data_IF_450932754715
#
_entry.id   IF_450932754715
#
_cell.length_a   1.000
_cell.length_b   1.000
_cell.length_c   1.000
_cell.angle_alpha   90.00
_cell.angle_beta   90.00
_cell.angle_gamma   90.00
#
_symmetry.space_group_name_H-M   'P 1'
#
loop_
_entity.id
_entity.type
_entity.pdbx_description
1 polymer ?
#
# COMPACT_ATOMS: atom_id res chain seq x y z
N UNK A 1 -50.54 -13.89 22.51
CA UNK A 1 -49.95 -12.74 22.21
C UNK A 1 -49.12 -13.05 21.20
N UNK A 2 -48.93 -11.82 20.23
CA UNK A 2 -48.14 -12.24 19.19
C UNK A 2 -47.05 -11.51 19.35
N UNK A 3 -45.84 -11.43 18.96
CA UNK A 3 -44.18 -11.12 19.05
C UNK A 3 -44.52 -9.69 17.65
N UNK A 4 -44.76 -8.78 17.95
CA UNK A 4 -44.30 -8.26 16.71
C UNK A 4 -42.63 -8.03 16.36
N UNK A 5 -41.49 -9.27 15.70
CA UNK A 5 -40.88 -8.75 15.18
C UNK A 5 -40.33 -7.42 14.88
N UNK A 6 -39.48 -6.55 14.69
CA UNK A 6 -39.79 -5.25 14.26
C UNK A 6 -38.25 -6.01 13.12
N UNK A 7 -38.87 -5.63 11.95
CA UNK A 7 -37.49 -5.78 10.90
C UNK A 7 -36.34 -5.50 11.22
N UNK A 8 -35.21 -6.32 11.23
CA UNK A 8 -33.85 -6.18 11.38
C UNK A 8 -33.45 -4.98 10.27
N UNK A 9 -33.01 -4.25 10.63
CA UNK A 9 -32.53 -2.58 9.52
C UNK A 9 -30.94 -3.41 8.58
N UNK A 10 -31.75 -4.00 7.57
CA UNK A 10 -30.16 -3.93 6.48
C UNK A 10 -28.91 -3.40 6.29
N UNK A 11 -27.96 -4.13 6.96
CA UNK A 11 -26.20 -3.51 7.40
C UNK A 11 -26.48 -3.14 5.69
N UNK A 12 -26.26 -1.53 5.26
CA UNK A 12 -25.78 -1.01 3.93
C UNK A 12 -25.05 -1.81 3.38
N UNK A 13 -24.54 -1.81 2.13
CA UNK A 13 -23.17 -2.26 1.63
C UNK A 13 -22.21 -1.81 2.06
N UNK A 14 -20.93 -1.99 1.87
CA UNK A 14 -19.65 -1.40 2.33
C UNK A 14 -19.54 0.11 2.08
N UNK A 15 -19.49 0.17 0.12
CA UNK A 15 -19.58 1.21 -0.56
C UNK A 15 -20.55 2.43 0.02
N UNK A 16 -21.54 2.14 0.27
CA UNK A 16 -22.70 2.95 1.11
C UNK A 16 -22.02 3.66 2.66
N UNK A 17 -21.12 3.43 3.12
CA UNK A 17 -21.10 3.70 4.70
C UNK A 17 -20.75 4.92 5.02
N UNK A 18 -20.90 6.01 5.65
CA UNK A 18 -21.07 7.37 6.11
C UNK A 18 -19.35 7.46 6.49
N UNK A 19 -19.23 6.46 7.18
CA UNK A 19 -17.57 6.50 7.53
C UNK A 19 -16.43 7.04 5.84
N UNK A 20 -16.84 6.27 5.04
CA UNK A 20 -15.93 6.63 3.82
C UNK A 20 -16.81 8.03 3.61
N UNK A 21 -17.43 8.47 3.40
CA UNK A 21 -17.87 9.96 2.86
C UNK A 21 -17.64 11.20 3.31
N UNK A 22 -16.14 11.50 2.52
CA UNK A 22 -15.20 12.40 2.72
C UNK A 22 -15.95 13.81 2.07
N UNK A 23 -17.07 13.87 1.94
CA UNK A 23 -17.51 14.84 0.50
C UNK A 23 -17.94 16.31 2.16
N UNK A 24 -17.87 15.51 3.33
CA UNK A 24 -17.98 16.83 4.50
C UNK A 24 -16.34 17.46 5.21
N UNK A 25 -15.17 16.34 4.55
CA UNK A 25 -13.92 16.22 5.11
C UNK A 25 -13.24 17.45 4.88
N UNK A 26 -12.70 17.88 6.27
CA UNK A 26 -11.72 19.41 6.05
C UNK A 26 -10.47 19.02 5.75
N UNK A 27 -9.59 19.67 4.85
CA UNK A 27 -8.46 19.80 4.60
C UNK A 27 -7.17 20.00 5.85
N UNK A 28 -6.39 18.70 5.75
CA UNK A 28 -5.72 19.00 7.19
C UNK A 28 -5.99 18.51 8.18
N UNK A 29 -7.22 18.38 8.71
CA UNK A 29 -7.97 17.83 10.29
C UNK A 29 -7.30 16.76 11.09
N UNK A 30 -6.40 15.53 9.89
CA UNK A 30 -5.48 14.72 10.65
C UNK A 30 -4.19 14.76 10.04
N UNK A 31 -3.75 16.34 9.60
CA UNK A 31 -2.18 16.04 9.26
C UNK A 31 -1.38 15.95 10.27
N UNK A 32 -1.68 16.83 11.34
CA UNK A 32 -0.55 16.85 12.68
C UNK A 32 -0.62 15.37 13.38
N UNK A 33 -1.19 14.18 12.64
CA UNK A 33 -1.11 12.55 13.23
C UNK A 33 0.07 12.62 12.49
N UNK A 34 0.29 12.67 11.64
CA UNK A 34 1.19 11.86 10.76
C UNK A 34 2.91 12.87 10.56
N UNK A 35 4.11 12.45 10.34
CA UNK A 35 5.16 12.96 10.60
C UNK A 35 5.89 13.93 9.04
N UNK A 36 6.26 14.73 9.46
CA UNK A 36 6.58 15.86 8.57
C UNK A 36 7.40 14.61 7.32
N UNK A 37 6.73 15.07 5.88
CA UNK A 37 6.87 14.27 4.73
C UNK A 37 6.39 13.03 4.67
N UNK A 38 5.57 12.42 5.32
CA UNK A 38 4.58 11.90 5.06
C UNK A 38 3.32 11.90 4.44
N UNK A 39 3.31 10.04 3.09
CA UNK A 39 2.56 10.59 2.03
C UNK A 39 1.39 9.70 2.24
N UNK A 40 0.11 10.14 2.19
CA UNK A 40 -1.22 9.16 2.17
C UNK A 40 -1.85 8.83 0.64
N UNK A 41 -1.07 7.53 0.40
CA UNK A 41 -1.70 6.74 -1.23
C UNK A 41 -2.82 5.61 -0.92
N UNK A 42 -3.40 5.52 -1.80
CA UNK A 42 -5.12 4.86 -1.97
C UNK A 42 -4.07 3.37 -2.32
N UNK A 43 -4.45 2.22 -1.50
CA UNK A 43 -3.71 1.04 -1.56
C UNK A 43 -5.06 0.38 -2.50
N UNK A 44 -5.08 -0.19 -3.53
CA UNK A 44 -5.96 -0.96 -3.79
C UNK A 44 -6.70 -2.01 -2.78
N UNK A 45 -7.80 -2.75 -2.89
CA UNK A 45 -8.56 -3.62 -1.42
C UNK A 45 -7.56 -5.22 -1.48
N UNK A 46 -7.82 -5.30 -3.17
CA UNK A 46 -6.86 -6.84 -3.03
C UNK A 46 -5.53 -6.57 -2.12
N UNK A 47 -4.73 -5.62 -2.60
CA UNK A 47 -3.64 -5.83 -1.95
C UNK A 47 -3.37 -5.26 -0.36
N UNK A 48 -4.79 -4.56 0.05
CA UNK A 48 -5.00 -4.58 1.21
C UNK A 48 -5.41 -5.77 2.63
N UNK A 49 -5.93 -6.80 1.47
CA UNK A 49 -6.56 -7.82 1.92
C UNK A 49 -5.62 -8.31 2.39
N UNK A 50 -4.25 -8.42 2.10
CA UNK A 50 -2.98 -9.19 2.17
C UNK A 50 -1.83 -8.68 2.86
N UNK A 51 -1.87 -7.39 3.39
CA UNK A 51 -1.10 -6.52 4.14
C UNK A 51 -1.90 -6.10 5.40
N UNK A 52 -3.03 -5.69 5.63
CA UNK A 52 -3.89 -5.41 6.46
C UNK A 52 -3.56 -4.25 7.19
N UNK A 53 -2.18 -3.83 7.36
CA UNK A 53 -1.52 -2.90 7.91
C UNK A 53 -0.59 -2.27 7.33
N UNK A 54 -0.29 -0.80 7.70
CA UNK A 54 0.61 -0.02 6.99
C UNK A 54 2.13 -0.29 7.06
N UNK A 55 2.38 -0.74 8.31
CA UNK A 55 3.73 -1.10 8.39
C UNK A 55 4.23 -2.82 7.87
N UNK A 56 3.06 -3.32 7.73
CA UNK A 56 3.33 -4.38 6.32
C UNK A 56 3.45 -3.91 5.28
N UNK A 57 2.68 -3.11 4.62
CA UNK A 57 2.82 -2.56 3.34
C UNK A 57 4.16 -2.15 3.24
N UNK A 58 4.76 -1.22 4.17
CA UNK A 58 6.01 -0.26 4.31
C UNK A 58 7.11 -1.87 4.03
N UNK A 59 6.95 -2.82 4.58
CA UNK A 59 7.98 -3.71 5.08
C UNK A 59 7.97 -4.25 3.89
N UNK A 60 7.01 -4.66 3.07
CA UNK A 60 6.98 -5.11 1.18
C UNK A 60 7.26 -4.24 0.51
N UNK A 61 7.28 -3.37 0.96
CA UNK A 61 8.26 -2.13 -0.13
C UNK A 61 9.27 -1.96 -0.16
N UNK A 62 9.68 -2.77 1.34
CA UNK A 62 11.68 -2.27 1.53
C UNK A 62 12.32 -4.16 1.20
N UNK A 63 11.32 -4.67 1.37
CA UNK A 63 12.16 -5.96 0.26
C UNK A 63 12.27 -5.91 -1.08
N UNK A 64 11.06 -5.45 -1.71
CA UNK A 64 10.88 -5.10 -2.96
C UNK A 64 12.28 -4.08 -3.21
N UNK A 65 12.79 -3.14 -2.32
CA UNK A 65 13.30 -1.67 -2.92
C UNK A 65 15.28 -2.51 -2.62
N UNK A 66 15.24 -3.71 -1.59
CA UNK A 66 16.32 -4.21 -1.51
C UNK A 66 16.33 -5.43 -2.99
N UNK A 67 15.75 -6.18 -3.41
CA UNK A 67 16.03 -7.15 -4.54
C UNK A 67 16.38 -6.27 -5.49
N UNK A 68 14.88 -4.59 -6.02
CA UNK A 68 16.12 -4.34 -7.09
C UNK A 68 17.34 -3.75 -7.13
N UNK A 69 17.67 -3.59 -5.68
CA UNK A 69 18.89 -2.92 -5.80
C UNK A 69 20.41 -4.32 -6.38
N UNK A 70 19.81 -5.55 -5.56
CA UNK A 70 20.38 -6.49 -5.95
C UNK A 70 20.58 -6.47 -7.05
N UNK A 71 19.76 -6.48 -7.94
CA UNK A 71 19.37 -6.55 -9.08
C UNK A 71 20.01 -5.51 -9.85
N UNK A 72 20.46 -4.02 -9.59
CA UNK A 72 20.82 -3.41 -10.51
C UNK A 72 22.65 -3.41 -10.18
N UNK A 73 22.88 -3.82 -8.93
CA UNK A 73 24.12 -3.87 -8.70
C UNK A 73 24.85 -5.10 -9.49
N UNK A 74 24.02 -6.59 -10.15
CA UNK A 74 24.15 -7.37 -10.49
C UNK A 74 24.52 -7.49 -12.00
N UNK A 75 24.13 -6.20 -12.63
CA UNK A 75 23.80 -5.75 -13.85
C UNK A 75 25.50 -5.05 -14.45
N UNK A 76 25.94 -4.41 -13.70
CA UNK A 76 26.99 -3.55 -13.69
C UNK A 76 28.72 -4.67 -13.55
N UNK A 77 28.34 -5.74 -12.78
CA UNK A 77 29.36 -6.68 -13.03
C UNK A 77 29.29 -7.60 -14.21
N UNK A 78 27.89 -7.82 -14.82
CA UNK A 78 27.95 -8.56 -16.26
C UNK A 78 28.57 -7.49 -17.08
N UNK A 79 28.46 -6.27 -17.22
CA UNK A 79 29.37 -5.30 -17.46
C UNK A 79 30.64 -5.36 -17.83
N UNK A 80 30.75 -5.29 -16.72
CA UNK A 80 32.56 -5.49 -16.58
C UNK A 80 33.35 -6.47 -16.55
N UNK A 81 33.09 -7.43 -16.79
CA UNK A 81 33.09 -8.97 -17.39
C UNK A 81 33.10 -9.47 -18.93
N UNK A 82 32.23 -8.96 -19.88
CA UNK A 82 31.89 -8.54 -20.86
C UNK A 82 33.07 -7.73 -21.53
N UNK A 83 33.65 -6.39 -20.95
CA UNK A 83 35.25 -5.95 -21.28
C UNK A 83 36.10 -6.56 -21.60
N UNK A 84 36.51 -7.18 -20.29
CA UNK A 84 37.71 -7.69 -19.77
C UNK A 84 37.83 -8.96 -20.92
N UNK A 85 36.51 -9.52 -21.74
CA UNK A 85 36.49 -10.75 -22.57
C UNK A 85 37.36 -10.21 -23.80
N UNK A 86 36.72 -8.52 -24.38
CA UNK A 86 37.13 -8.21 -25.24
C UNK A 86 38.87 -7.69 -25.44
N UNK A 87 39.31 -7.60 -24.26
CA UNK A 87 40.55 -6.96 -24.06
C UNK A 87 41.40 -8.17 -23.88
N UNK A 88 41.33 -9.71 -24.36
CA UNK A 88 42.07 -10.94 -23.99
C UNK A 88 42.06 -11.92 -25.26
N UNK A 89 41.01 -11.40 -26.47
CA UNK A 89 41.45 -11.55 -27.75
C UNK A 89 41.73 -10.57 -28.53
#
# INVERSE_FOLDING_TARGET
MKRDSTPRKSIPPEEALERYDCNKATRGRHAHRFPKGAHAVVIAPELWRHFGTADAVNDGLRVLLKVATLAKTGGSQKRLKARNRRKVA
#
